data_IF_179373607011
#
_entry.id   IF_179373607011
#
_cell.length_a   1.000
_cell.length_b   1.000
_cell.length_c   1.000
_cell.angle_alpha   90.00
_cell.angle_beta   90.00
_cell.angle_gamma   90.00
#
_symmetry.space_group_name_H-M   'P 1'
#
loop_
_entity.id
_entity.type
_entity.pdbx_description
1 polymer ?
#
# COMPACT_ATOMS: atom_id res chain seq x y z
N UNK A 1 -7.99 14.63 -3.83
CA UNK A 1 -6.38 14.24 -3.93
C UNK A 1 -6.41 13.54 -5.14
N UNK A 2 -5.17 13.20 -5.62
CA UNK A 2 -4.97 12.95 -6.55
C UNK A 2 -4.22 11.41 -6.61
N UNK A 3 -3.96 10.19 -7.96
CA UNK A 3 -3.83 9.10 -7.64
C UNK A 3 -2.54 9.46 -8.05
N UNK A 4 -1.81 10.95 -8.08
CA UNK A 4 -0.25 11.11 -8.27
C UNK A 4 0.49 11.16 -6.57
N UNK A 5 -0.66 11.31 -6.00
CA UNK A 5 0.10 11.60 -4.67
C UNK A 5 -0.36 10.52 -4.18
N UNK A 6 -0.67 9.71 -4.52
CA UNK A 6 -0.64 7.58 -4.13
C UNK A 6 0.61 7.08 -4.55
N UNK A 7 0.76 7.58 -5.70
CA UNK A 7 1.88 6.76 -6.55
C UNK A 7 3.30 7.19 -5.99
N UNK A 8 3.50 8.89 -5.54
CA UNK A 8 3.86 9.16 -4.93
C UNK A 8 4.35 8.61 -3.60
N UNK A 9 3.58 8.19 -2.76
CA UNK A 9 3.25 7.57 -1.81
C UNK A 9 4.19 6.38 -1.62
N UNK A 10 3.35 5.59 -2.81
CA UNK A 10 4.12 4.15 -2.81
C UNK A 10 5.67 4.06 -3.01
N UNK A 11 5.53 4.91 -4.11
CA UNK A 11 6.98 4.82 -4.31
C UNK A 11 8.31 4.96 -3.70
N UNK A 12 7.69 6.50 -2.16
CA UNK A 12 8.50 6.22 -0.63
C UNK A 12 8.46 4.56 0.11
N UNK A 13 7.74 4.28 -0.13
CA UNK A 13 7.45 2.95 0.56
C UNK A 13 8.69 1.61 0.10
N UNK A 14 8.29 1.76 -1.31
CA UNK A 14 9.47 0.85 -2.36
C UNK A 14 10.48 0.99 -1.92
N UNK A 15 11.23 2.54 -1.59
CA UNK A 15 12.44 2.96 -0.91
C UNK A 15 12.67 3.45 0.13
N UNK A 16 11.93 2.49 1.37
CA UNK A 16 12.16 3.14 2.71
C UNK A 16 11.27 1.51 3.57
N UNK A 17 12.43 0.71 3.76
CA UNK A 17 12.22 -0.57 4.85
C UNK A 17 11.17 -0.31 6.13
N UNK A 18 11.58 0.87 7.08
CA UNK A 18 10.41 1.35 8.14
C UNK A 18 8.97 1.90 8.23
N UNK A 19 8.78 2.01 6.45
CA UNK A 19 7.38 2.74 5.49
C UNK A 19 7.40 1.36 5.70
N UNK A 20 7.76 0.22 4.84
CA UNK A 20 6.69 -1.04 5.43
C UNK A 20 6.87 -1.50 6.09
N UNK A 21 7.54 -1.95 7.33
CA UNK A 21 6.61 -2.36 8.51
C UNK A 21 5.97 -1.91 9.50
N UNK A 22 5.90 -0.31 8.89
CA UNK A 22 4.59 0.40 9.65
C UNK A 22 3.11 -0.13 8.68
N UNK A 23 3.48 0.25 7.29
CA UNK A 23 2.35 -0.76 6.54
C UNK A 23 1.93 -1.71 6.71
N UNK A 24 3.35 -2.84 6.72
CA UNK A 24 2.46 -5.05 7.49
C UNK A 24 2.39 -4.24 8.74
N UNK A 25 2.10 -3.15 9.75
CA UNK A 25 1.72 -3.56 11.33
C UNK A 25 0.11 -2.71 10.50
N UNK A 26 -0.54 -2.07 9.55
CA UNK A 26 -1.18 -1.66 9.62
C UNK A 26 -3.01 -2.63 9.46
N UNK A 27 -4.09 -2.22 10.45
CA UNK A 27 -4.82 -3.45 10.30
C UNK A 27 -6.39 -2.62 9.68
N UNK A 28 -6.09 -1.79 8.85
CA UNK A 28 -6.51 -1.22 7.70
C UNK A 28 -6.01 0.31 7.43
N UNK A 29 -7.16 0.83 6.34
CA UNK A 29 -7.26 1.62 5.35
C UNK A 29 -6.80 2.99 6.29
N UNK A 30 -7.29 3.36 7.05
CA UNK A 30 -7.05 4.57 8.16
C UNK A 30 -6.24 4.37 8.70
N UNK A 31 -5.24 3.04 8.86
CA UNK A 31 -3.89 2.93 9.69
C UNK A 31 -2.89 3.72 8.21
N UNK A 32 -3.01 3.46 6.92
CA UNK A 32 -2.55 3.80 5.99
C UNK A 32 -2.22 5.40 5.55
N UNK A 33 -3.48 5.79 5.90
CA UNK A 33 -3.91 7.46 5.77
C UNK A 33 -3.05 7.72 6.66
N UNK A 34 -3.29 7.95 7.91
CA UNK A 34 -2.99 8.20 9.00
C UNK A 34 -0.80 7.93 8.93
N UNK A 35 -0.11 6.53 7.89
CA UNK A 35 1.20 6.68 8.13
C UNK A 35 1.49 7.43 6.81
N UNK A 36 0.97 7.71 6.25
CA UNK A 36 1.04 8.77 4.31
C UNK A 36 1.07 10.19 4.97
N UNK A 37 0.17 10.38 5.90
CA UNK A 37 -0.04 11.77 6.39
C UNK A 37 1.47 12.09 7.32
N UNK A 38 2.13 11.37 8.35
CA UNK A 38 2.95 11.30 8.92
C UNK A 38 4.33 11.47 7.84
N UNK A 39 4.13 11.11 6.71
CA UNK A 39 5.09 11.18 5.69
C UNK A 39 5.30 12.35 4.49
N UNK A 40 3.88 13.14 4.87
CA UNK A 40 3.99 14.63 4.12
C UNK A 40 2.67 14.03 2.77
N UNK A 41 2.29 12.75 2.74
CA UNK A 41 0.88 12.87 2.01
C UNK A 41 -0.87 12.81 2.55
N UNK A 42 -1.03 13.81 1.90
CA UNK A 42 -2.44 13.71 2.11
C UNK A 42 -3.49 12.72 1.15
N UNK A 43 -3.71 11.15 1.27
CA UNK A 43 -4.67 10.52 0.63
C UNK A 43 -6.02 10.52 0.98
N UNK A 44 -6.71 9.98 -0.35
CA UNK A 44 -7.78 9.72 0.08
C UNK A 44 -8.35 8.45 0.11
N UNK A 45 -9.57 8.09 1.28
CA UNK A 45 -9.77 6.58 1.16
C UNK A 45 -10.25 5.99 0.45
N UNK A 46 -11.19 7.28 -0.70
CA UNK A 46 -11.86 5.97 -2.13
C UNK A 46 -10.54 6.03 -3.01
N UNK A 47 -9.48 6.88 -3.02
CA UNK A 47 -8.66 6.56 -3.89
C UNK A 47 -7.42 5.11 -3.66
N UNK A 48 -7.30 5.02 -1.92
CA UNK A 48 -6.38 3.86 -1.68
C UNK A 48 -7.81 2.75 -2.16
N UNK A 49 -8.69 2.47 -1.39
CA UNK A 49 -9.73 1.44 -1.67
C UNK A 49 -9.38 1.39 -3.65
N UNK A 50 -10.02 1.99 -4.41
CA UNK A 50 -9.83 1.78 -5.38
C UNK A 50 -8.35 1.36 -6.21
N UNK A 51 -7.54 1.73 -5.77
CA UNK A 51 -6.27 0.93 -6.40
C UNK A 51 -6.05 -0.43 -5.63
N UNK A 52 -6.25 -0.41 -4.75
CA UNK A 52 -5.97 -1.71 -3.82
C UNK A 52 -6.86 -2.57 -4.49
N UNK A 53 -8.26 -2.12 -4.70
CA UNK A 53 -9.16 -3.01 -5.42
C UNK A 53 -8.56 -3.57 -7.03
N UNK A 54 -8.56 -2.30 -7.50
CA UNK A 54 -7.61 -2.59 -8.91
C UNK A 54 -6.38 -4.07 -8.63
N UNK A 55 -5.48 -3.53 -7.61
CA UNK A 55 -4.18 -4.91 -7.76
C UNK A 55 -4.70 -6.11 -7.28
N UNK A 56 -5.64 -6.25 -6.15
CA UNK A 56 -6.56 -7.64 -6.21
C UNK A 56 -6.47 -8.07 -7.39
N UNK A 57 -7.25 -7.39 -7.95
CA UNK A 57 -7.94 -8.07 -9.36
C UNK A 57 -7.14 -8.13 -10.54
N UNK A 58 -5.74 -7.97 -10.33
CA UNK A 58 -4.17 -8.51 -11.20
C UNK A 58 -4.01 -8.80 -10.13
N UNK A 59 -3.59 -9.30 -9.52
CA UNK A 59 -2.87 -10.63 -8.41
C UNK A 59 -3.24 -11.95 -8.89
N UNK A 60 -2.53 -12.99 -9.16
CA UNK A 60 -2.79 -14.70 -9.37
C UNK A 60 -3.10 -14.81 -7.67
N UNK A 61 -3.74 -16.10 -8.01
CA UNK A 61 -4.43 -16.78 -6.80
C UNK A 61 -3.36 -17.52 -5.81
N UNK A 62 -1.78 -17.41 -6.45
CA UNK A 62 -0.44 -18.21 -5.61
C UNK A 62 -0.17 -16.90 -4.82
N UNK A 63 -0.47 -15.12 -5.03
CA UNK A 63 -0.29 -14.04 -4.51
C UNK A 63 -1.07 -13.81 -3.59
N UNK A 64 -2.44 -14.21 -3.77
CA UNK A 64 -3.18 -13.56 -3.08
C UNK A 64 -4.04 -14.41 -2.10
N UNK A 65 -3.05 -16.06 -1.77
CA UNK A 65 -2.80 -16.82 -0.97
C UNK A 65 -1.71 -16.33 0.21
N UNK A 66 -1.23 -15.51 -0.19
CA UNK A 66 0.37 -14.77 0.62
C UNK A 66 -0.15 -13.68 1.15
N UNK A 67 -1.11 -13.39 0.93
CA UNK A 67 -1.88 -11.59 1.38
C UNK A 67 -2.56 -12.26 2.84
N UNK A 68 -1.97 -12.14 4.01
CA UNK A 68 -2.47 -12.38 5.41
C UNK A 68 -3.08 -11.01 6.21
N UNK A 69 -2.49 -9.84 5.51
CA UNK A 69 -2.97 -8.13 6.07
C UNK A 69 -3.04 -7.39 5.18
N UNK A 70 -4.14 -6.26 5.25
CA UNK A 70 -4.04 -5.13 4.56
C UNK A 70 -2.82 -4.44 3.81
N UNK A 71 -1.75 -4.67 5.16
CA UNK A 71 -0.45 -4.32 4.65
C UNK A 71 0.27 -5.23 3.68
N UNK A 72 -0.16 -6.48 3.40
CA UNK A 72 0.63 -7.11 2.56
C UNK A 72 0.26 -7.20 1.18
N UNK A 73 -1.13 -7.14 1.46
CA UNK A 73 -2.32 -6.58 0.11
C UNK A 73 -1.73 -5.37 -0.43
N UNK A 74 -1.40 -4.35 0.21
CA UNK A 74 -0.75 -3.22 -0.17
C UNK A 74 0.64 -3.02 -0.78
N UNK A 75 1.30 -3.51 -0.10
CA UNK A 75 2.94 -3.47 -0.61
C UNK A 75 3.14 -4.48 -1.84
N UNK A 76 2.36 -5.77 -2.29
CA UNK A 76 2.19 -6.66 -3.07
C UNK A 76 1.43 -6.06 -4.45
N UNK A 77 0.49 -4.72 -3.89
CA UNK A 77 0.09 -4.36 -4.86
C UNK A 77 0.52 -3.65 -6.11
N UNK A 78 1.33 -3.22 -5.17
CA UNK A 78 2.69 -1.70 -6.09
C UNK A 78 3.84 -2.58 -6.58
N UNK A 79 3.81 -3.51 -6.66
CA UNK A 79 5.37 -3.83 -6.83
C UNK A 79 6.38 -3.71 -5.84
N UNK A 80 6.54 -3.67 -4.34
CA UNK A 80 7.30 -3.53 -3.94
C UNK A 80 7.51 -4.92 -3.11
N UNK A 81 7.85 -5.87 -4.34
CA UNK A 81 8.69 -7.36 -4.22
C UNK A 81 9.69 -6.94 -3.23
N UNK A 82 9.60 -7.84 -2.01
CA UNK A 82 11.30 -7.99 -1.32
C UNK A 82 12.39 -8.83 -2.54
N UNK A 83 12.70 -8.47 -3.57
CA UNK A 83 13.81 -8.13 -4.47
C UNK A 83 15.08 -8.05 -3.72
N UNK A 84 15.47 -9.21 -3.29
CA UNK A 84 16.83 -9.56 -2.80
C UNK A 84 17.77 -8.33 -3.43
#
# INVERSE_FOLDING_TARGET
MSAADLRAFLSKVGNNQAIRDHIHAATGVDDILTIAEKHGFNLSKPAVLRAHGEALAQADDAQLQRVNTWGDALIHCFGVTDSD
#
